data_IF_204208074645
#
_entry.id   IF_204208074645
#
_cell.length_a   1.000
_cell.length_b   1.000
_cell.length_c   1.000
_cell.angle_alpha   90.00
_cell.angle_beta   90.00
_cell.angle_gamma   90.00
#
_symmetry.space_group_name_H-M   'P 1'
#
loop_
_entity.id
_entity.type
_entity.pdbx_description
1 polymer ?
#
# COMPACT_ATOMS: atom_id res chain seq x y z
N UNK A 1 14.23 20.91 -19.49
CA UNK A 1 14.22 19.35 -19.82
C UNK A 1 13.33 18.78 -18.36
N UNK A 2 11.70 18.36 -19.18
CA UNK A 2 10.62 17.74 -18.98
C UNK A 2 11.06 16.57 -18.33
N UNK A 3 11.46 16.51 -16.89
CA UNK A 3 11.44 15.41 -15.53
C UNK A 3 10.40 14.39 -16.06
N UNK A 4 10.64 13.69 -16.73
CA UNK A 4 9.32 12.37 -16.58
C UNK A 4 9.33 11.29 -16.05
N UNK A 5 8.56 12.11 -14.80
CA UNK A 5 8.30 11.78 -13.68
C UNK A 5 7.78 10.58 -13.89
N UNK A 6 7.69 8.93 -13.81
CA UNK A 6 7.06 7.81 -13.83
C UNK A 6 6.23 7.97 -12.65
N UNK A 7 4.69 7.92 -13.15
CA UNK A 7 3.38 7.73 -12.34
C UNK A 7 4.09 6.40 -11.94
N UNK A 8 3.77 5.49 -11.08
CA UNK A 8 3.69 4.32 -10.71
C UNK A 8 2.37 4.32 -9.62
N UNK A 9 1.77 3.14 -10.07
CA UNK A 9 0.37 2.39 -8.99
C UNK A 9 0.37 1.11 -8.67
N UNK A 10 0.54 1.19 -7.49
CA UNK A 10 1.26 -0.48 -6.90
C UNK A 10 -0.17 -0.41 -6.34
N UNK A 11 -0.78 -2.18 -6.55
CA UNK A 11 -1.96 -2.75 -6.64
C UNK A 11 -1.47 -3.84 -5.82
N UNK A 12 -1.77 -3.95 -4.43
CA UNK A 12 -1.75 -4.91 -3.38
C UNK A 12 -3.09 -5.42 -3.33
N UNK A 13 -3.29 -6.87 -3.94
CA UNK A 13 -4.44 -7.73 -3.77
C UNK A 13 -4.37 -8.39 -2.16
N UNK A 14 -5.09 -8.30 -1.39
CA UNK A 14 -4.97 -8.81 0.20
C UNK A 14 -6.23 -9.56 0.89
N UNK A 15 -5.53 -10.29 1.68
CA UNK A 15 -6.52 -11.55 1.93
C UNK A 15 -6.13 -11.78 3.45
N UNK A 16 -6.10 -11.67 4.30
CA UNK A 16 -6.07 -11.92 5.82
C UNK A 16 -4.16 -11.58 5.98
N UNK A 17 -4.29 -11.57 7.17
CA UNK A 17 -2.97 -11.42 7.64
C UNK A 17 -1.97 -10.30 7.63
N UNK A 18 -2.41 -9.09 8.58
CA UNK A 18 -2.13 -7.48 8.61
C UNK A 18 -0.41 -7.89 8.80
N UNK A 19 0.14 -8.46 9.71
CA UNK A 19 1.63 -8.65 9.61
C UNK A 19 2.19 -8.69 8.31
N UNK A 20 1.86 -9.63 7.58
CA UNK A 20 2.56 -10.08 5.84
C UNK A 20 2.52 -8.53 4.89
N UNK A 21 1.14 -7.81 5.29
CA UNK A 21 0.61 -6.73 5.04
C UNK A 21 1.60 -5.41 5.42
N UNK A 22 1.92 -5.24 6.55
CA UNK A 22 2.47 -4.50 7.52
C UNK A 22 4.01 -4.16 6.94
N UNK A 23 4.81 -5.73 6.69
CA UNK A 23 6.27 -5.16 6.59
C UNK A 23 6.08 -5.02 5.10
N UNK A 24 5.09 -5.30 4.13
CA UNK A 24 5.52 -5.32 2.77
C UNK A 24 5.20 -3.31 2.67
N UNK A 25 4.08 -2.73 3.03
CA UNK A 25 4.12 -1.80 3.30
C UNK A 25 5.29 -0.92 3.53
N UNK A 26 6.07 -1.21 4.83
CA UNK A 26 7.45 -0.64 5.17
C UNK A 26 8.57 -1.27 4.22
N UNK A 27 8.38 -1.82 3.58
CA UNK A 27 9.33 -2.57 2.21
C UNK A 27 9.23 -1.36 0.91
N UNK A 28 8.02 -0.89 0.95
CA UNK A 28 7.10 0.12 -0.09
C UNK A 28 8.34 1.78 0.51
N UNK A 29 7.85 1.87 1.84
CA UNK A 29 8.20 3.25 1.87
C UNK A 29 9.62 3.83 1.81
N UNK A 30 10.50 2.72 1.75
CA UNK A 30 11.75 2.52 2.16
C UNK A 30 12.38 3.35 0.29
N UNK A 31 11.34 2.94 -0.78
CA UNK A 31 11.22 3.51 -2.51
C UNK A 31 11.48 4.49 -2.17
N UNK A 32 12.47 5.32 -3.02
CA UNK A 32 12.79 6.35 -3.44
C UNK A 32 12.16 7.18 -4.90
N UNK A 33 10.84 6.88 -4.92
CA UNK A 33 10.12 7.22 -5.89
C UNK A 33 8.86 8.77 -5.76
N UNK A 34 9.00 9.12 -6.79
CA UNK A 34 8.68 10.94 -6.33
C UNK A 34 7.62 10.97 -6.67
N UNK A 35 6.33 10.15 -7.22
CA UNK A 35 5.10 10.10 -7.20
C UNK A 35 4.81 8.21 -7.57
N UNK A 36 3.91 7.60 -6.63
CA UNK A 36 3.50 6.85 -6.87
C UNK A 36 2.03 6.62 -5.88
N UNK A 37 0.81 5.75 -5.97
CA UNK A 37 0.24 5.70 -4.64
C UNK A 37 0.17 4.02 -4.71
N UNK A 38 -0.66 3.44 -3.61
CA UNK A 38 -0.75 2.73 -3.22
C UNK A 38 -2.20 2.18 -3.12
N UNK A 39 -2.93 0.71 -3.59
CA UNK A 39 -4.30 0.64 -4.10
C UNK A 39 -4.55 -0.86 -3.45
N UNK A 40 -4.97 -1.01 -2.42
CA UNK A 40 -5.29 -2.38 -1.37
C UNK A 40 -6.07 -2.95 -1.75
N UNK A 41 -6.47 -3.82 -2.62
CA UNK A 41 -7.90 -5.03 -2.52
C UNK A 41 -8.23 -5.74 -1.57
N UNK A 42 -8.64 -5.21 -0.98
CA UNK A 42 -8.89 -6.71 0.24
C UNK A 42 -10.30 -7.53 -0.76
N UNK A 43 -9.80 -8.87 -0.52
CA UNK A 43 -10.35 -9.70 -0.60
C UNK A 43 -11.46 -10.45 -0.31
N UNK A 44 -12.34 -9.92 0.88
CA UNK A 44 -12.76 -10.23 2.03
C UNK A 44 -12.50 -10.74 3.15
N UNK A 45 -11.45 -9.97 3.28
CA UNK A 45 -10.58 -10.39 4.69
C UNK A 45 -11.76 -10.42 5.99
N UNK A 46 -11.28 -11.08 6.62
CA UNK A 46 -12.62 -11.37 7.74
C UNK A 46 -11.46 -10.91 9.37
N UNK A 47 -10.33 -10.84 9.06
CA UNK A 47 -9.41 -9.93 10.02
C UNK A 47 -9.45 -8.75 10.16
N UNK A 48 -8.51 -8.22 10.54
CA UNK A 48 -9.02 -6.81 11.39
C UNK A 48 -7.80 -5.85 10.10
N UNK A 49 -7.16 -6.61 9.54
CA UNK A 49 -6.28 -5.71 8.33
C UNK A 49 -6.91 -4.51 7.78
N UNK A 50 -7.81 -4.40 7.30
CA UNK A 50 -8.59 -2.95 7.17
C UNK A 50 -8.63 -2.02 7.88
N UNK A 51 -8.94 -2.26 9.21
CA UNK A 51 -9.00 -1.16 9.77
C UNK A 51 -7.57 -0.56 10.50
N UNK A 52 -6.88 -1.76 10.27
CA UNK A 52 -5.56 -1.78 10.99
C UNK A 52 -5.00 -0.63 10.11
N UNK A 53 -5.16 -0.94 8.61
CA UNK A 53 -4.50 0.05 7.22
C UNK A 53 -4.99 1.30 7.20
N UNK A 54 -6.41 1.40 8.02
CA UNK A 54 -6.49 3.15 7.56
C UNK A 54 -6.49 3.90 8.81
N UNK A 55 -5.97 3.10 9.79
CA UNK A 55 -5.25 3.63 10.90
C UNK A 55 -3.39 4.10 10.65
N UNK A 56 -3.07 3.12 10.15
CA UNK A 56 -1.56 3.45 10.65
C UNK A 56 -1.30 3.60 9.24
N UNK A 57 -2.12 3.75 7.97
CA UNK A 57 -1.41 3.79 6.56
C UNK A 57 -2.47 5.05 6.00
N UNK A 58 -2.99 6.05 6.40
CA UNK A 58 -3.99 6.86 5.95
C UNK A 58 -4.11 7.65 4.19
N UNK A 59 -2.74 6.98 3.57
CA UNK A 59 -2.63 7.55 2.56
C UNK A 59 -2.47 6.23 1.55
N UNK A 60 -2.98 5.31 1.90
CA UNK A 60 -3.31 4.25 1.22
C UNK A 60 -4.71 4.28 0.63
N UNK A 61 -5.27 3.85 -0.27
CA UNK A 61 -6.46 3.37 -1.10
C UNK A 61 -6.37 2.64 -1.05
#
# INVERSE_FOLDING_TARGET
MSDNKLNVSIIIPHWNNVDILSDCLESISTIKLSIFEIIIVDNASIDNSVDWIKSNYPKVN
#
